data_IF_420620037163
#
_entry.id   IF_420620037163
#
_cell.length_a   1.000
_cell.length_b   1.000
_cell.length_c   1.000
_cell.angle_alpha   90.00
_cell.angle_beta   90.00
_cell.angle_gamma   90.00
#
_symmetry.space_group_name_H-M   'P 1'
#
loop_
_entity.id
_entity.type
_entity.pdbx_description
1 polymer ?
#
# COMPACT_ATOMS: atom_id res chain seq x y z
N UNK A 1 -8.21 -15.66 -35.56
CA UNK A 1 -8.64 -15.05 -34.28
C UNK A 1 -8.50 -14.08 -33.88
N UNK A 2 -9.98 -12.91 -34.00
CA UNK A 2 -9.56 -11.16 -33.39
C UNK A 2 -9.20 -11.15 -32.06
N UNK A 3 -8.32 -10.36 -31.69
CA UNK A 3 -7.99 -9.50 -30.40
C UNK A 3 -8.76 -9.16 -29.62
N UNK A 4 -9.40 -9.43 -28.21
CA UNK A 4 -10.44 -8.73 -27.87
C UNK A 4 -10.49 -7.59 -26.96
N UNK A 5 -11.44 -6.48 -27.74
CA UNK A 5 -11.70 -4.86 -28.34
C UNK A 5 -11.12 -4.42 -26.87
N UNK A 6 -11.71 -4.90 -25.65
CA UNK A 6 -11.40 -4.97 -24.17
C UNK A 6 -10.33 -4.79 -23.52
N UNK A 7 -9.42 -5.75 -24.20
CA UNK A 7 -7.88 -6.01 -23.94
C UNK A 7 -7.45 -4.55 -24.48
N UNK A 8 -7.66 -4.15 -25.57
CA UNK A 8 -6.64 -3.25 -26.60
C UNK A 8 -6.84 -1.73 -26.17
N UNK A 9 -8.32 -1.69 -25.04
CA UNK A 9 -8.38 -0.20 -24.56
C UNK A 9 -8.09 -0.43 -22.95
N UNK A 10 -7.95 -1.66 -22.45
CA UNK A 10 -7.18 -1.04 -21.05
C UNK A 10 -5.88 -1.46 -21.02
N UNK A 11 -5.08 -1.74 -22.72
CA UNK A 11 -3.51 -1.66 -22.61
C UNK A 11 -3.29 0.20 -23.08
N UNK A 12 -4.28 0.72 -24.12
CA UNK A 12 -4.42 1.58 -24.29
C UNK A 12 -4.03 3.08 -22.96
N UNK A 13 -4.95 2.84 -21.99
CA UNK A 13 -5.12 3.38 -21.22
C UNK A 13 -3.91 3.28 -20.04
N UNK A 14 -3.45 1.60 -19.85
CA UNK A 14 -1.86 1.33 -19.30
C UNK A 14 -1.04 2.59 -19.55
N UNK A 15 -0.60 2.33 -21.29
CA UNK A 15 0.28 3.38 -21.55
C UNK A 15 -0.33 5.18 -21.54
N UNK A 16 -1.41 5.68 -21.43
CA UNK A 16 -1.52 6.71 -21.31
C UNK A 16 -1.58 6.76 -19.58
N UNK A 17 -1.07 5.96 -18.73
CA UNK A 17 -0.94 6.05 -17.56
C UNK A 17 0.53 6.39 -17.48
N UNK A 18 1.11 5.86 -18.12
CA UNK A 18 2.46 5.66 -18.40
C UNK A 18 2.98 7.20 -18.91
N UNK A 19 2.55 7.50 -19.50
CA UNK A 19 2.81 9.11 -20.66
C UNK A 19 2.37 10.10 -19.81
N UNK A 20 1.39 10.01 -18.88
CA UNK A 20 0.97 11.15 -17.69
C UNK A 20 2.10 10.92 -16.48
N UNK A 21 2.37 9.63 -16.01
CA UNK A 21 3.38 9.53 -14.97
C UNK A 21 4.48 10.10 -15.12
N UNK A 22 5.08 10.18 -16.30
CA UNK A 22 6.50 10.31 -16.95
C UNK A 22 6.50 11.89 -17.53
N UNK A 23 4.89 12.82 -17.50
CA UNK A 23 5.09 13.75 -17.68
C UNK A 23 5.23 14.25 -19.03
N UNK A 24 5.50 13.44 -20.24
CA UNK A 24 5.30 13.92 -21.21
C UNK A 24 6.69 13.64 -21.55
N UNK A 25 7.54 13.29 -20.74
CA UNK A 25 9.16 12.73 -21.40
C UNK A 25 9.14 12.20 -22.24
N UNK A 26 8.29 10.94 -22.31
CA UNK A 26 8.63 10.04 -23.91
C UNK A 26 7.46 10.43 -24.44
N UNK A 27 7.89 10.38 -25.76
CA UNK A 27 6.54 10.54 -26.81
C UNK A 27 5.62 9.60 -26.66
N UNK A 28 4.74 9.55 -26.58
CA UNK A 28 3.53 8.31 -26.87
C UNK A 28 3.36 7.20 -27.73
N UNK A 29 4.06 7.83 -29.04
CA UNK A 29 4.56 6.72 -30.33
C UNK A 29 5.09 5.84 -29.61
N UNK A 30 6.67 6.39 -29.04
CA UNK A 30 7.51 5.42 -28.70
C UNK A 30 7.52 4.89 -27.54
N UNK A 31 6.28 5.09 -26.45
CA UNK A 31 6.13 4.37 -25.42
C UNK A 31 5.31 2.68 -25.72
N UNK A 32 4.28 3.53 -26.92
CA UNK A 32 3.03 2.37 -27.59
C UNK A 32 3.77 1.09 -28.46
N UNK A 33 5.43 2.02 -29.16
CA UNK A 33 6.30 1.03 -29.76
C UNK A 33 6.92 0.49 -28.77
N UNK A 34 7.01 0.34 -27.96
CA UNK A 34 7.68 -0.56 -27.01
C UNK A 34 6.80 -1.90 -26.40
N UNK A 35 7.47 -3.00 -26.04
CA UNK A 35 7.21 -4.56 -25.64
C UNK A 35 6.44 -3.53 -23.56
N UNK A 36 5.53 -4.89 -23.14
CA UNK A 36 5.11 -4.38 -21.70
C UNK A 36 6.42 -5.01 -20.82
N UNK A 37 7.64 -5.25 -21.39
CA UNK A 37 8.56 -5.76 -20.50
C UNK A 37 9.64 -4.68 -20.26
N UNK A 38 9.71 -3.44 -21.53
CA UNK A 38 10.15 -2.39 -21.18
C UNK A 38 9.56 -1.15 -20.07
N UNK A 39 8.36 -1.71 -19.94
CA UNK A 39 8.24 -0.99 -18.10
C UNK A 39 8.73 -1.17 -17.26
N UNK A 40 9.16 -1.86 -17.06
CA UNK A 40 10.06 -2.41 -15.76
C UNK A 40 11.44 -1.44 -15.96
N UNK A 41 11.73 -1.20 -16.92
CA UNK A 41 12.87 -0.19 -17.29
C UNK A 41 12.56 1.44 -16.76
N UNK A 42 11.40 1.58 -16.61
CA UNK A 42 11.30 2.91 -15.98
C UNK A 42 11.04 3.20 -14.39
N UNK A 43 11.76 4.16 -14.16
CA UNK A 43 11.63 4.20 -12.72
C UNK A 43 10.43 4.72 -12.33
N UNK A 44 9.54 3.78 -11.99
CA UNK A 44 8.37 4.04 -11.71
C UNK A 44 7.66 3.76 -10.21
N UNK A 45 6.78 4.82 -9.86
CA UNK A 45 6.71 3.65 -7.87
C UNK A 45 5.79 2.71 -8.32
N UNK A 46 5.59 1.87 -6.79
CA UNK A 46 5.41 0.40 -7.03
C UNK A 46 3.77 0.91 -7.20
N UNK A 47 2.97 1.53 -7.07
CA UNK A 47 1.56 2.27 -7.09
C UNK A 47 1.26 1.86 -8.63
N UNK A 48 2.10 2.69 -9.67
CA UNK A 48 1.89 2.85 -11.00
C UNK A 48 2.09 1.69 -11.64
N UNK A 49 3.15 0.80 -11.81
CA UNK A 49 3.42 -0.35 -11.99
C UNK A 49 2.73 -1.35 -11.25
N UNK A 50 2.15 -1.54 -10.44
CA UNK A 50 1.03 -2.40 -10.29
C UNK A 50 -0.38 -1.99 -10.19
N UNK A 51 -1.14 -0.65 -11.11
CA UNK A 51 -1.90 -0.11 -11.93
C UNK A 51 -1.63 -0.26 -13.53
N UNK A 52 -0.43 -0.34 -14.34
CA UNK A 52 -0.09 -0.56 -14.87
C UNK A 52 -0.20 -2.52 -15.75
N UNK A 53 0.20 -2.90 -14.56
CA UNK A 53 0.25 -4.57 -14.66
C UNK A 53 -1.20 -5.06 -14.61
N UNK A 54 -1.90 -4.47 -13.95
CA UNK A 54 -3.65 -4.45 -14.36
C UNK A 54 -4.50 -4.11 -15.41
N UNK A 55 -3.74 -3.22 -15.90
CA UNK A 55 -4.24 -2.55 -16.86
C UNK A 55 -3.88 -3.46 -18.63
N UNK A 56 -2.55 -4.17 -18.89
CA UNK A 56 -1.84 -4.90 -19.44
C UNK A 56 -2.27 -6.05 -19.40
N UNK A 57 -2.49 -6.61 -18.12
CA UNK A 57 -2.65 -8.08 -18.37
C UNK A 57 -3.97 -8.35 -16.62
N UNK A 58 -5.24 -7.77 -17.49
CA UNK A 58 -5.98 -8.41 -16.67
C UNK A 58 -6.39 -9.48 -16.35
N UNK A 59 -5.99 -10.17 -15.20
CA UNK A 59 -6.16 -11.74 -14.88
C UNK A 59 -7.94 -11.84 -14.77
N UNK A 60 -8.01 -13.25 -14.62
CA UNK A 60 -9.61 -13.11 -14.91
C UNK A 60 -10.36 -12.78 -13.63
N UNK A 61 -10.05 -12.42 -12.26
CA UNK A 61 -10.35 -11.20 -11.50
C UNK A 61 -10.64 -9.84 -11.31
N UNK A 62 -9.52 -9.21 -12.66
CA UNK A 62 -9.65 -7.84 -13.02
C UNK A 62 -10.33 -7.87 -14.41
N UNK A 63 -11.18 -9.15 -14.68
CA UNK A 63 -11.41 -9.33 -16.61
C UNK A 63 -13.11 -8.62 -16.07
N UNK A 64 -13.14 -7.13 -15.99
CA UNK A 64 -14.38 -6.80 -16.24
C UNK A 64 -15.08 -5.82 -15.54
N UNK A 65 -14.31 -4.91 -15.22
CA UNK A 65 -14.22 -3.17 -14.66
C UNK A 65 -13.14 -2.45 -14.28
N UNK A 66 -12.87 -1.14 -15.10
CA UNK A 66 -12.05 -0.25 -15.31
C UNK A 66 -13.04 0.54 -14.08
N UNK A 67 -14.12 0.48 -13.22
CA UNK A 67 -14.79 1.02 -12.30
C UNK A 67 -13.96 0.28 -11.00
N UNK A 68 -13.31 -0.77 -10.97
CA UNK A 68 -12.46 -1.94 -9.82
C UNK A 68 -11.02 -1.02 -9.51
N UNK A 69 -10.61 -0.32 -10.40
CA UNK A 69 -9.41 0.10 -10.46
C UNK A 69 -8.88 1.27 -10.20
N UNK A 70 -10.46 2.40 -10.07
CA UNK A 70 -10.56 3.28 -9.79
C UNK A 70 -10.50 3.17 -8.05
N UNK A 71 -10.55 2.13 -7.35
CA UNK A 71 -10.19 2.16 -6.26
C UNK A 71 -8.48 1.80 -5.26
N UNK A 72 -8.15 1.94 -7.00
CA UNK A 72 -6.59 1.65 -6.76
C UNK A 72 -5.43 2.38 -5.91
N UNK A 73 -4.64 2.25 -5.24
CA UNK A 73 -4.08 2.86 -4.15
C UNK A 73 -3.09 4.24 -4.99
N UNK A 74 -2.75 4.18 -6.28
CA UNK A 74 -2.27 4.78 -7.66
C UNK A 74 -3.15 6.00 -7.23
N UNK A 75 -4.41 6.11 -6.94
CA UNK A 75 -5.11 7.58 -6.77
C UNK A 75 -4.84 7.88 -5.23
N UNK A 76 -4.57 7.04 -4.42
CA UNK A 76 -4.86 7.65 -2.93
C UNK A 76 -3.52 8.65 -2.76
N UNK A 77 -4.34 9.60 -1.84
CA UNK A 77 -3.35 10.26 -1.53
C UNK A 77 -2.50 9.72 -0.13
N UNK A 78 -0.99 10.53 -0.19
CA UNK A 78 -0.21 10.22 0.24
C UNK A 78 -0.79 9.81 2.38
N UNK A 79 -1.42 10.92 2.70
CA UNK A 79 -2.36 10.90 3.88
C UNK A 79 -3.52 9.56 3.78
N UNK A 80 -4.26 9.57 2.89
CA UNK A 80 -4.92 8.38 2.79
C UNK A 80 -4.53 7.11 2.94
N UNK A 81 -3.31 6.48 2.28
CA UNK A 81 -2.53 5.40 1.85
C UNK A 81 -1.89 4.93 3.86
N UNK A 82 -0.94 5.89 4.58
CA UNK A 82 -0.92 6.42 5.65
C UNK A 82 -2.67 5.79 6.61
N UNK A 83 -3.54 6.32 6.72
CA UNK A 83 -4.83 6.49 7.12
C UNK A 83 -5.08 4.85 6.90
N UNK A 84 -5.32 4.09 5.81
CA UNK A 84 -5.21 2.49 5.63
C UNK A 84 -4.31 1.67 5.95
N UNK A 85 -3.51 2.40 6.41
CA UNK A 85 -2.17 1.60 6.90
C UNK A 85 -2.67 1.42 8.51
N UNK A 86 -3.07 2.41 9.48
CA UNK A 86 -3.06 2.93 10.52
C UNK A 86 -4.73 2.19 11.24
N UNK A 87 -5.70 1.86 10.07
CA UNK A 87 -7.24 1.76 10.19
C UNK A 87 -6.65 0.09 10.33
N UNK A 88 -6.23 -0.28 8.89
CA UNK A 88 -5.96 -2.07 9.30
C UNK A 88 -4.95 -2.33 10.51
N UNK A 89 -3.96 -1.63 10.78
CA UNK A 89 -3.07 -1.89 12.07
C UNK A 89 -3.45 -1.44 13.60
N UNK A 90 -5.31 -1.10 13.38
CA UNK A 90 -6.28 -0.81 14.57
C UNK A 90 -6.93 -2.00 14.73
N UNK A 91 -6.86 -2.94 13.77
CA UNK A 91 -7.90 -4.22 14.08
C UNK A 91 -7.49 -5.33 15.59
N UNK A 92 -8.34 -5.47 15.94
CA UNK A 92 -8.20 -6.16 17.22
C UNK A 92 -7.33 -7.47 17.68
N UNK A 93 -7.55 -8.13 16.18
CA UNK A 93 -6.55 -9.52 15.93
C UNK A 93 -4.87 -8.81 15.95
N UNK A 94 -4.69 -7.77 15.01
CA UNK A 94 -3.58 -7.36 14.83
C UNK A 94 -3.04 -6.63 15.84
N UNK A 95 -3.87 -5.91 17.15
CA UNK A 95 -3.22 -5.74 18.28
C UNK A 95 -2.64 -6.84 19.51
N UNK A 96 -3.55 -7.87 19.72
CA UNK A 96 -3.30 -8.96 20.34
C UNK A 96 -2.44 -10.02 19.65
N UNK A 97 -1.96 -10.11 18.77
CA UNK A 97 -1.61 -10.93 17.66
C UNK A 97 -2.36 -12.09 18.10
N UNK A 98 -3.28 -12.34 17.61
CA UNK A 98 -4.52 -13.03 17.64
C UNK A 98 -4.12 -14.44 16.82
N UNK A 99 -3.11 -15.41 16.92
CA UNK A 99 -3.41 -16.72 16.30
C UNK A 99 -4.15 -17.19 15.82
N UNK A 100 -4.19 -17.52 14.69
CA UNK A 100 -5.37 -17.68 13.33
C UNK A 100 -6.14 -16.65 13.18
N UNK A 101 -6.45 -15.85 13.53
CA UNK A 101 -6.94 -14.69 12.91
C UNK A 101 -6.82 -14.45 11.45
N UNK A 102 -7.90 -14.30 10.26
CA UNK A 102 -7.83 -14.56 9.23
C UNK A 102 -6.88 -13.18 8.58
N UNK A 103 -7.01 -11.94 8.89
CA UNK A 103 -6.21 -11.01 8.68
C UNK A 103 -4.96 -11.52 9.11
N UNK A 104 -4.08 -11.54 10.21
CA UNK A 104 -3.10 -12.27 10.12
C UNK A 104 -2.70 -13.20 9.22
N UNK A 105 -3.44 -14.15 8.80
CA UNK A 105 -3.19 -15.02 7.34
C UNK A 105 -3.50 -14.78 6.28
N UNK A 106 -4.01 -13.79 5.57
CA UNK A 106 -4.14 -12.85 4.79
C UNK A 106 -3.07 -12.13 4.79
N UNK A 107 -2.24 -11.65 5.67
CA UNK A 107 -0.97 -10.57 5.80
C UNK A 107 0.35 -11.80 5.50
N UNK A 108 0.09 -13.03 5.60
CA UNK A 108 1.25 -13.51 5.93
C UNK A 108 1.80 -13.25 7.50
N UNK A 109 2.36 -14.16 8.58
CA UNK A 109 3.51 -13.45 9.42
C UNK A 109 4.62 -13.15 8.60
N UNK A 110 5.29 -13.46 8.06
CA UNK A 110 6.97 -13.55 7.22
C UNK A 110 6.48 -12.95 6.44
N UNK A 111 6.66 -11.55 5.83
CA UNK A 111 6.84 -11.08 4.34
C UNK A 111 7.65 -11.49 3.70
N UNK A 112 7.81 -12.25 2.76
CA UNK A 112 9.30 -12.86 1.68
C UNK A 112 10.25 -11.63 1.11
N UNK A 113 11.42 -12.10 1.40
CA UNK A 113 12.79 -11.59 2.21
C UNK A 113 12.90 -9.95 0.73
N UNK A 114 11.90 -10.41 -0.74
CA UNK A 114 12.45 -9.27 -1.38
C UNK A 114 11.19 -8.20 -1.17
N UNK A 115 10.60 -7.84 -0.54
CA UNK A 115 9.91 -6.78 0.52
C UNK A 115 10.36 -6.24 0.92
N UNK A 116 10.42 -4.61 1.03
CA UNK A 116 10.78 -3.31 1.90
C UNK A 116 10.79 -3.49 3.23
N UNK A 117 9.60 -4.37 3.33
CA UNK A 117 9.36 -4.72 5.16
C UNK A 117 9.86 -5.52 5.66
N UNK A 118 10.30 -6.66 5.04
CA UNK A 118 11.50 -7.31 5.36
C UNK A 118 12.15 -7.24 6.26
N UNK A 119 11.77 -7.54 7.95
CA UNK A 119 12.96 -7.39 9.01
C UNK A 119 12.97 -5.99 9.41
N UNK A 120 11.80 -5.39 9.15
CA UNK A 120 11.39 -3.79 9.40
C UNK A 120 11.54 -3.30 10.61
N UNK A 121 12.09 -4.11 11.47
CA UNK A 121 12.13 -3.57 13.29
C UNK A 121 13.86 -2.65 13.15
N UNK A 122 14.74 -3.44 12.14
CA UNK A 122 15.84 -2.67 11.51
C UNK A 122 16.18 -1.77 10.48
N UNK A 123 15.03 -1.19 10.06
CA UNK A 123 14.58 0.09 9.38
C UNK A 123 13.98 1.08 9.70
N UNK A 124 13.92 1.15 10.74
CA UNK A 124 13.52 2.14 11.73
C UNK A 124 14.31 2.84 13.02
N UNK A 125 14.24 3.87 12.83
CA UNK A 125 14.97 4.70 13.37
C UNK A 125 14.80 4.05 14.70
N UNK A 126 16.29 3.68 15.42
CA UNK A 126 16.44 3.03 16.89
C UNK A 126 15.86 3.83 18.23
N UNK A 127 16.39 5.19 18.06
CA UNK A 127 15.70 5.71 18.85
C UNK A 127 13.97 6.24 19.26
N UNK A 128 13.45 6.48 17.90
CA UNK A 128 11.86 5.74 18.18
C UNK A 128 11.52 4.48 18.07
N UNK A 129 12.06 3.54 17.76
CA UNK A 129 12.01 1.77 18.08
C UNK A 129 11.83 1.73 19.67
N UNK A 130 12.85 1.88 19.90
CA UNK A 130 13.13 2.05 21.31
C UNK A 130 12.00 2.43 21.93
N UNK A 131 11.75 3.64 22.01
CA UNK A 131 11.15 4.19 22.52
C UNK A 131 9.14 3.74 22.56
N UNK A 132 9.26 3.52 21.50
CA UNK A 132 7.90 2.74 21.30
C UNK A 132 7.97 1.39 21.59
N UNK A 133 8.83 0.74 22.11
CA UNK A 133 9.17 -0.57 22.09
C UNK A 133 9.03 -0.63 23.94
N UNK A 134 9.29 0.64 24.81
CA UNK A 134 9.34 0.75 26.07
C UNK A 134 7.78 0.83 26.61
N UNK A 135 6.92 1.13 25.99
CA UNK A 135 5.10 0.80 25.98
C UNK A 135 5.14 -0.76 26.49
N UNK A 136 5.79 -1.71 25.84
CA UNK A 136 5.54 -3.19 25.58
C UNK A 136 6.46 -3.62 26.96
N UNK A 137 7.64 -2.74 27.58
CA UNK A 137 8.23 -3.23 28.47
C UNK A 137 7.87 -4.02 29.53
N UNK A 138 6.95 -3.71 30.51
CA UNK A 138 6.12 -4.52 31.08
C UNK A 138 5.54 -5.84 31.08
N UNK A 139 4.69 -5.75 29.73
CA UNK A 139 4.39 -6.82 29.06
C UNK A 139 4.94 -7.84 28.49
N UNK A 140 6.47 -7.27 28.34
CA UNK A 140 7.26 -8.26 27.13
C UNK A 140 6.67 -8.48 25.71
N UNK A 141 5.79 -7.72 25.38
CA UNK A 141 4.93 -7.76 24.28
C UNK A 141 6.03 -7.28 23.03
N UNK A 142 7.18 -7.10 22.97
CA UNK A 142 8.25 -6.03 22.11
C UNK A 142 7.47 -5.98 20.74
N UNK A 143 7.88 -5.40 19.52
CA UNK A 143 7.58 -5.52 18.28
C UNK A 143 8.59 -6.89 17.47
N UNK A 144 7.93 -7.73 17.42
CA UNK A 144 8.11 -8.76 16.03
C UNK A 144 8.46 -8.06 14.68
N UNK A 145 9.18 -8.36 13.85
CA UNK A 145 9.68 -8.35 12.26
C UNK A 145 8.12 -9.08 11.70
N UNK A 146 7.18 -8.80 12.10
CA UNK A 146 5.57 -9.62 11.01
C UNK A 146 5.09 -7.83 10.35
N UNK A 147 4.27 -8.55 9.09
CA UNK A 147 3.49 -7.04 8.82
C UNK A 147 2.71 -7.02 9.88
N UNK A 148 1.74 -7.75 10.27
CA UNK A 148 0.69 -7.46 11.59
C UNK A 148 1.20 -6.68 12.62
N UNK A 149 2.81 -6.44 12.86
CA UNK A 149 2.96 -5.59 14.27
C UNK A 149 3.57 -4.51 13.34
N UNK A 150 3.97 -4.48 12.19
CA UNK A 150 4.57 -3.19 11.23
C UNK A 150 3.14 -2.52 11.41
N UNK A 151 2.36 -2.66 10.68
CA UNK A 151 1.01 -2.31 11.21
C UNK A 151 0.25 -1.66 12.34
N UNK A 152 0.90 -2.26 13.23
CA UNK A 152 0.51 -2.05 14.76
C UNK A 152 1.36 -0.89 15.10
N UNK A 153 2.45 -0.69 14.98
CA UNK A 153 3.76 0.04 14.93
C UNK A 153 3.04 1.34 14.19
N UNK A 154 2.72 1.26 13.12
CA UNK A 154 2.12 2.60 12.08
C UNK A 154 0.78 3.16 12.84
N UNK A 155 0.28 2.04 13.37
CA UNK A 155 -0.86 2.79 14.08
C UNK A 155 -0.69 3.99 15.52
N UNK A 156 0.22 2.93 15.90
CA UNK A 156 0.46 3.49 17.65
C UNK A 156 1.44 4.53 16.82
N UNK A 157 2.39 4.78 16.01
CA UNK A 157 3.69 5.86 16.29
C UNK A 157 1.99 7.07 15.65
N UNK A 158 1.31 6.53 14.39
CA UNK A 158 0.04 7.82 14.52
C UNK A 158 -0.68 8.28 15.40
N UNK A 159 -1.28 7.60 16.21
CA UNK A 159 -1.44 8.37 17.20
C UNK A 159 -1.55 9.08 18.29
N UNK A 160 0.23 8.86 18.52
CA UNK A 160 0.83 9.25 19.27
C UNK A 160 2.04 10.57 19.26
N UNK A 161 2.28 10.25 18.34
CA UNK A 161 3.59 11.25 17.10
C UNK A 161 3.09 12.97 17.68
N UNK A 162 1.78 13.28 17.95
CA UNK A 162 1.59 14.22 17.87
C UNK A 162 1.46 15.07 19.51
N UNK A 163 1.45 14.11 20.46
CA UNK A 163 1.56 14.22 21.42
C UNK A 163 2.85 15.06 21.88
N UNK A 164 3.15 16.20 23.28
CA UNK A 164 3.96 16.72 23.30
C UNK A 164 5.01 15.91 23.85
N UNK A 165 4.94 15.09 24.96
CA UNK A 165 6.43 14.12 25.22
C UNK A 165 7.27 13.54 23.81
N UNK A 166 6.33 13.30 23.00
CA UNK A 166 7.11 12.59 21.62
C UNK A 166 7.43 13.43 20.42
N UNK A 167 7.71 15.07 21.08
CA UNK A 167 8.71 16.20 20.35
C UNK A 167 9.52 15.78 19.38
N UNK A 168 10.74 14.76 20.06
CA UNK A 168 11.49 14.31 19.82
C UNK A 168 11.80 13.08 18.64
N UNK A 169 10.40 12.45 18.75
CA UNK A 169 10.39 11.22 17.78
C UNK A 169 9.86 11.93 16.62
N UNK A 170 8.80 13.08 16.55
CA UNK A 170 8.51 13.73 15.92
C UNK A 170 9.38 14.84 14.54
N UNK A 171 10.27 14.78 15.58
CA UNK A 171 11.60 15.63 14.79
C UNK A 171 11.79 14.48 13.60
N UNK A 172 12.39 13.55 14.16
CA UNK A 172 12.84 12.41 13.41
C UNK A 172 12.03 11.52 12.01
N UNK A 173 10.92 11.75 12.49
CA UNK A 173 10.05 10.83 11.52
C UNK A 173 9.38 11.92 10.68
N UNK A 174 9.12 13.36 10.72
CA UNK A 174 8.50 14.36 10.37
C UNK A 174 6.84 13.75 9.83
N UNK A 175 6.90 14.06 9.00
CA UNK A 175 5.67 13.46 8.32
C UNK A 175 5.59 11.93 8.10
N UNK A 176 4.68 11.32 9.21
CA UNK A 176 4.28 9.82 8.89
C UNK A 176 4.03 9.16 7.31
N UNK A 177 3.33 9.69 6.80
CA UNK A 177 2.95 10.11 5.55
C UNK A 177 3.69 9.76 4.43
N UNK A 178 4.35 10.12 4.46
CA UNK A 178 6.18 10.56 3.98
C UNK A 178 6.72 9.23 4.48
N UNK A 179 7.64 9.33 5.92
CA UNK A 179 8.02 8.64 6.27
C UNK A 179 7.54 7.26 5.64
N UNK A 180 7.00 6.76 6.13
CA UNK A 180 6.38 4.93 5.88
C UNK A 180 6.43 4.54 4.48
N UNK A 181 5.75 5.66 3.46
CA UNK A 181 5.91 5.15 2.09
C UNK A 181 7.13 4.98 1.48
N UNK A 182 8.40 6.39 1.90
CA UNK A 182 9.94 6.35 1.27
C UNK A 182 10.59 4.98 2.16
N UNK A 183 10.54 4.54 3.51
CA UNK A 183 10.88 3.59 4.17
C UNK A 183 10.08 2.22 3.75
N UNK A 184 9.12 2.40 2.95
CA UNK A 184 8.27 0.92 2.63
C UNK A 184 7.67 1.18 1.49
N UNK A 185 8.29 1.79 0.57
CA UNK A 185 7.32 1.77 -0.55
C UNK A 185 6.49 1.00 -1.18
N UNK A 186 7.03 -0.59 -0.95
CA UNK A 186 6.07 -1.75 -1.07
C UNK A 186 4.76 -2.12 -0.24
N UNK A 187 5.07 -1.35 0.77
CA UNK A 187 3.53 -2.36 1.74
C UNK A 187 2.42 -1.37 1.53
N UNK A 188 1.80 -0.22 0.78
CA UNK A 188 0.30 0.08 0.60
C UNK A 188 0.03 -1.03 -0.57
N UNK A 189 0.63 -1.15 -1.52
CA UNK A 189 0.70 -2.47 -2.59
C UNK A 189 0.25 -3.93 -2.05
N UNK A 190 1.02 -3.69 -0.87
CA UNK A 190 1.27 -5.38 -0.63
C UNK A 190 -0.20 -5.58 0.83
N UNK A 191 -0.53 -4.53 1.11
CA UNK A 191 -1.83 -4.80 2.08
C UNK A 191 -3.33 -4.94 1.20
N UNK A 192 -3.13 -3.74 0.09
CA UNK A 192 -4.21 -3.78 -0.73
C UNK A 192 -4.18 -4.39 -1.31
N UNK A 193 -3.60 -5.72 -2.39
CA UNK A 193 -3.14 -6.75 -2.70
C UNK A 193 -3.81 -8.09 -1.85
N UNK A 194 -3.66 -8.03 -0.96
CA UNK A 194 -4.04 -8.84 0.47
C UNK A 194 -5.52 -8.51 0.50
N UNK A 195 -6.05 -7.88 0.87
CA UNK A 195 -7.35 -7.34 1.48
C UNK A 195 -8.23 -6.74 0.76
N UNK A 196 -8.40 -6.54 -0.70
CA UNK A 196 -9.18 -5.65 -1.19
C UNK A 196 -10.24 -6.43 -2.00
N UNK A 197 -10.42 -8.22 -1.67
CA UNK A 197 -11.46 -8.97 -2.06
C UNK A 197 -12.03 -9.90 -0.20
N UNK A 198 -11.78 -8.98 0.53
CA UNK A 198 -12.31 -9.32 1.81
C UNK A 198 -13.04 -8.40 2.68
N UNK A 199 -13.41 -8.64 3.99
CA UNK A 199 -14.09 -7.77 4.61
C UNK A 199 -13.06 -6.77 4.79
N UNK A 200 -12.06 -6.93 4.91
CA UNK A 200 -11.12 -5.51 5.42
C UNK A 200 -10.74 -4.86 4.60
N UNK A 201 -11.61 -4.60 3.38
CA UNK A 201 -11.43 -3.48 2.55
C UNK A 201 -12.48 -2.18 3.28
N UNK A 202 -13.01 -2.17 4.20
CA UNK A 202 -14.00 -1.54 4.36
C UNK A 202 -12.57 -0.23 5.24
N UNK A 203 -11.43 -0.58 5.40
CA UNK A 203 -10.31 0.34 6.05
C UNK A 203 -9.64 0.96 4.54
N UNK A 204 -10.24 0.68 2.99
CA UNK A 204 -9.97 1.40 1.95
C UNK A 204 -10.83 2.28 2.25
N UNK A 205 -10.08 3.71 1.30
CA UNK A 205 -10.49 5.35 1.21
C UNK A 205 -12.03 4.85 0.44
N UNK A 206 -13.18 5.52 0.43
CA UNK A 206 -14.55 5.37 -0.20
C UNK A 206 -13.69 5.61 -2.09
N UNK A 207 -14.25 4.46 -2.97
CA UNK A 207 -14.40 5.22 -4.68
C UNK A 207 -15.92 6.33 -4.36
N UNK A 208 -16.01 7.61 -5.02
CA UNK A 208 -16.53 7.73 -5.56
C UNK A 208 -17.96 7.56 -5.83
N UNK A 209 -18.26 6.38 -6.48
CA UNK A 209 -19.15 5.54 -6.38
C UNK A 209 -19.97 5.28 -5.22
N UNK A 210 -19.85 4.99 -4.15
CA UNK A 210 -20.56 5.06 -2.88
C UNK A 210 -21.40 5.99 -2.64
N UNK A 211 -21.94 7.09 -3.63
CA UNK A 211 -23.40 7.72 -3.67
C UNK A 211 -24.37 7.17 -4.26
N UNK A 212 -24.80 6.52 -3.51
CA UNK A 212 -26.62 5.99 -4.52
C UNK A 212 -26.92 7.90 -4.51
N UNK A 213 -27.38 8.02 -5.50
CA UNK A 213 -28.26 9.26 -5.68
C UNK A 213 -29.26 9.37 -4.94
N UNK A 214 -29.38 9.62 -3.95
CA UNK A 214 -30.86 10.24 -3.48
C UNK A 214 -31.22 11.29 -4.18
N UNK A 215 -32.03 11.05 -5.71
CA UNK A 215 -33.27 11.80 -5.92
C UNK A 215 -34.28 10.95 -5.67
#
# INVERSE_FOLDING_TARGET
GGENPQLRRDEALGWLVLYVVKKGEIPFEKLKAGNNEEVDQFSLTVETKDLIRHLFCPGENVRGCLSNLLGHPFFWSWESRCRTLQNVGNESDIKIRKSNSDILKLLHSEPPEHYSFNKWTSKIDKNVFTKMNNFYRKSGNFYQDSVGDLLKFIRNLGEHINEEKNKSMKKTIGDPSCYFQKTFPDLVIYVYNKLQNTEYRKHFPPTQQSNPASV
#
